data_IF_517379499989
#
_entry.id   IF_517379499989
#
_cell.length_a   1.000
_cell.length_b   1.000
_cell.length_c   1.000
_cell.angle_alpha   90.00
_cell.angle_beta   90.00
_cell.angle_gamma   90.00
#
_symmetry.space_group_name_H-M   'P 1'
#
loop_
_entity.id
_entity.type
_entity.pdbx_description
1 polymer ?
#
# COMPACT_ATOMS: atom_id res chain seq x y z
N UNK A 1 -7.70 -17.93 9.82
CA UNK A 1 -7.68 -16.80 9.43
C UNK A 1 -8.00 -15.89 10.32
N UNK A 2 -8.32 -16.08 11.74
CA UNK A 2 -8.83 -15.15 12.43
C UNK A 2 -7.11 -14.58 13.23
N UNK A 3 -6.60 -15.83 13.78
CA UNK A 3 -5.53 -15.94 14.17
C UNK A 3 -4.31 -14.95 13.65
N UNK A 4 -4.54 -15.13 12.40
CA UNK A 4 -2.87 -14.65 11.36
C UNK A 4 -3.01 -13.02 11.48
N UNK A 5 -4.74 -12.69 11.12
CA UNK A 5 -4.83 -11.19 11.29
C UNK A 5 -4.77 -10.36 12.40
N UNK A 6 -4.83 -11.41 13.52
CA UNK A 6 -5.00 -10.91 15.26
C UNK A 6 -3.19 -10.47 15.54
N UNK A 7 -2.49 -11.20 14.92
CA UNK A 7 -0.92 -11.16 14.91
C UNK A 7 -0.68 -10.31 13.62
N UNK A 8 -1.17 -9.87 12.88
CA UNK A 8 -1.01 -8.81 12.20
C UNK A 8 -1.07 -7.54 12.87
N UNK A 9 -2.28 -7.29 13.20
CA UNK A 9 -2.60 -6.10 14.07
C UNK A 9 -1.77 -6.01 15.29
N UNK A 10 -1.17 -6.82 15.73
CA UNK A 10 -0.55 -6.84 16.81
C UNK A 10 0.64 -6.48 17.22
N UNK A 11 1.26 -6.89 15.57
CA UNK A 11 2.57 -6.45 14.96
C UNK A 11 2.90 -5.56 14.34
N UNK A 12 1.76 -4.68 14.25
CA UNK A 12 1.81 -3.75 13.29
C UNK A 12 2.61 -2.74 13.92
N UNK A 13 3.77 -2.02 13.26
CA UNK A 13 4.83 -1.27 13.48
C UNK A 13 4.40 0.05 13.81
N UNK A 14 5.22 0.25 15.03
CA UNK A 14 4.78 1.41 15.98
C UNK A 14 5.14 2.84 14.73
N UNK A 15 3.98 3.66 14.91
CA UNK A 15 3.64 5.15 14.27
C UNK A 15 4.34 6.24 15.01
N UNK A 16 5.39 6.71 14.89
CA UNK A 16 5.70 7.79 15.80
C UNK A 16 4.98 9.32 15.31
N UNK A 17 4.90 9.25 13.88
CA UNK A 17 3.96 10.42 13.60
C UNK A 17 2.48 10.40 13.67
N UNK A 18 1.72 9.28 13.55
CA UNK A 18 0.56 9.24 14.31
C UNK A 18 0.34 9.32 15.92
N UNK A 19 1.27 8.95 16.61
CA UNK A 19 1.31 9.68 18.08
C UNK A 19 1.65 10.25 18.52
N UNK A 20 2.56 11.12 18.23
CA UNK A 20 2.93 12.64 18.26
C UNK A 20 2.63 13.58 17.29
N UNK A 21 2.23 13.64 16.02
CA UNK A 21 2.09 14.55 15.08
C UNK A 21 0.06 14.50 14.71
N UNK A 22 -0.58 13.48 15.09
CA UNK A 22 -1.75 12.91 14.81
C UNK A 22 -1.81 12.61 13.04
N UNK A 23 -0.22 12.64 12.74
CA UNK A 23 -0.39 12.18 10.90
C UNK A 23 -0.39 10.55 10.46
N UNK A 24 -0.29 10.20 9.93
CA UNK A 24 -0.66 8.67 9.53
C UNK A 24 1.02 8.79 8.66
N UNK A 25 2.35 8.00 8.68
CA UNK A 25 3.05 8.12 7.93
C UNK A 25 2.30 7.18 6.53
N UNK A 26 3.45 7.64 5.15
CA UNK A 26 3.41 6.74 3.85
C UNK A 26 3.42 4.93 4.33
N UNK A 27 3.63 4.79 5.62
CA UNK A 27 4.22 3.24 5.57
C UNK A 27 3.11 2.51 6.06
N UNK A 28 2.76 3.33 7.19
CA UNK A 28 1.92 2.28 8.10
C UNK A 28 0.59 2.82 7.62
N UNK A 29 -0.02 3.35 6.50
CA UNK A 29 -1.11 3.56 5.84
C UNK A 29 -1.41 1.98 4.53
N UNK A 30 0.28 1.65 4.60
CA UNK A 30 0.53 -0.18 3.77
C UNK A 30 0.16 -0.75 4.51
N UNK A 31 0.23 -0.90 5.60
CA UNK A 31 0.06 -2.23 6.79
C UNK A 31 -1.16 -2.18 6.66
N UNK A 32 -1.99 -1.00 7.08
CA UNK A 32 -3.25 -0.93 7.57
C UNK A 32 -4.01 -1.55 6.48
N UNK A 33 -3.99 -1.00 5.11
CA UNK A 33 -4.55 -1.45 4.47
C UNK A 33 -4.53 -2.69 3.67
N UNK A 34 -3.27 -3.29 4.15
CA UNK A 34 -3.23 -4.68 3.36
C UNK A 34 -3.50 -5.65 4.39
N UNK A 35 -3.83 -5.13 6.07
CA UNK A 35 -4.40 -5.92 6.91
C UNK A 35 -6.25 -5.94 6.31
N UNK A 36 -6.62 -4.59 6.09
CA UNK A 36 -8.02 -4.56 5.82
C UNK A 36 -8.89 -5.13 4.25
N UNK A 37 -7.64 -5.45 3.46
CA UNK A 37 -7.72 -6.46 2.30
C UNK A 37 -7.62 -7.72 2.67
N UNK A 38 -6.94 -8.55 3.66
CA UNK A 38 -6.65 -9.17 3.77
C UNK A 38 -8.45 -9.67 5.14
N UNK A 39 -9.14 -8.81 5.23
CA UNK A 39 -10.31 -9.22 6.10
C UNK A 39 -11.42 -8.84 5.26
N UNK A 40 -11.39 -8.72 3.95
CA UNK A 40 -11.94 -8.58 3.10
C UNK A 40 -12.66 -7.66 2.42
N UNK A 41 -12.13 -6.16 3.56
CA UNK A 41 -12.80 -4.82 3.35
C UNK A 41 -12.40 -4.01 2.12
N UNK A 42 -12.18 -4.61 0.97
CA UNK A 42 -11.60 -3.90 -0.70
C UNK A 42 -11.93 -2.43 -0.64
N UNK A 43 -13.40 -2.15 -0.60
CA UNK A 43 -13.58 -0.52 -0.08
C UNK A 43 -12.75 0.07 0.69
N UNK A 44 -12.79 -0.11 2.19
CA UNK A 44 -12.00 0.54 3.07
C UNK A 44 -10.28 0.65 2.92
N UNK A 45 -9.85 -0.47 2.21
CA UNK A 45 -8.27 -1.01 2.14
C UNK A 45 -7.99 0.11 0.85
N UNK A 46 -8.93 0.02 -0.38
CA UNK A 46 -8.88 1.20 -1.34
C UNK A 46 -8.85 2.71 -0.38
N UNK A 47 -9.86 3.12 -0.19
CA UNK A 47 -9.55 4.66 0.54
C UNK A 47 -9.01 5.28 1.29
N UNK A 48 -8.49 4.15 2.13
CA UNK A 48 -7.28 4.06 3.61
C UNK A 48 -5.93 4.16 2.39
N UNK A 49 -5.58 3.34 1.37
CA UNK A 49 -4.27 3.59 0.30
C UNK A 49 -4.55 3.23 -0.83
N UNK A 50 -4.75 3.71 -1.84
CA UNK A 50 -5.36 3.39 -3.32
C UNK A 50 -4.11 2.91 -4.13
N UNK A 51 -3.09 3.28 -3.91
CA UNK A 51 -1.76 2.59 -4.29
C UNK A 51 -1.56 1.37 -4.13
N UNK A 52 -2.26 0.78 -2.88
CA UNK A 52 -2.00 -0.74 -2.90
C UNK A 52 -2.35 -2.01 -4.02
N UNK A 53 -3.61 -1.52 -4.32
CA UNK A 53 -3.61 -2.18 -6.00
C UNK A 53 -2.49 -2.35 -6.75
N UNK A 54 -2.35 -1.25 -6.93
CA UNK A 54 -1.37 -1.25 -8.76
C UNK A 54 -0.01 -1.39 -7.76
N UNK A 55 0.37 -0.99 -6.35
CA UNK A 55 1.21 -2.14 -6.01
C UNK A 55 1.18 -3.48 -5.74
N UNK A 56 0.67 -4.14 -5.68
CA UNK A 56 0.37 -5.72 -5.26
C UNK A 56 0.67 -6.18 -6.79
N UNK A 57 -0.31 -5.56 -7.86
CA UNK A 57 -0.48 -5.74 -9.59
C UNK A 57 1.07 -5.76 -10.06
N UNK A 58 1.87 -4.69 -9.57
CA UNK A 58 3.27 -4.44 -9.69
C UNK A 58 3.75 -5.59 -9.67
N UNK A 59 3.73 -6.21 -8.39
CA UNK A 59 4.65 -7.33 -7.59
C UNK A 59 4.28 -8.47 -8.22
N UNK A 60 2.81 -8.98 -8.47
CA UNK A 60 2.47 -9.90 -9.64
C UNK A 60 3.10 -9.98 -10.52
N UNK A 61 3.43 -8.95 -11.49
CA UNK A 61 3.88 -8.74 -12.34
C UNK A 61 5.21 -8.51 -12.19
N UNK A 62 5.43 -8.61 -11.55
CA UNK A 62 7.71 -8.64 -11.22
C UNK A 62 7.94 -9.75 -10.98
N UNK A 63 7.35 -10.77 -10.22
CA UNK A 63 7.12 -12.06 -10.03
C UNK A 63 7.09 -13.11 -11.28
N UNK A 64 6.15 -12.66 -12.18
CA UNK A 64 5.69 -13.29 -13.59
C UNK A 64 6.94 -12.46 -14.71
N UNK A 65 7.66 -11.68 -14.80
CA UNK A 65 8.66 -11.12 -15.32
C UNK A 65 9.74 -11.86 -15.06
N UNK A 66 10.10 -12.07 -13.86
CA UNK A 66 11.43 -12.81 -13.39
C UNK A 66 10.90 -14.74 -14.32
N UNK A 67 10.39 -15.10 -14.07
CA UNK A 67 10.00 -16.43 -14.84
C UNK A 67 9.84 -16.29 -15.97
N UNK A 68 9.22 -15.45 -16.89
CA UNK A 68 8.58 -15.52 -17.82
C UNK A 68 9.81 -14.41 -18.61
N UNK A 69 10.45 -14.47 -18.60
CA UNK A 69 11.62 -12.92 -18.65
C UNK A 69 10.79 -12.37 -20.17
N UNK A 70 9.58 -11.30 -19.84
CA UNK A 70 8.90 -10.63 -20.56
C UNK A 70 9.91 -9.65 -21.39
N UNK A 71 9.49 -9.35 -22.47
CA UNK A 71 10.89 -8.40 -24.07
C UNK A 71 10.78 -7.11 -23.00
N UNK A 72 9.60 -6.61 -23.03
CA UNK A 72 9.07 -5.23 -22.32
C UNK A 72 8.69 -4.98 -21.09
N UNK A 73 9.00 -6.31 -20.35
CA UNK A 73 8.61 -6.24 -18.75
C UNK A 73 9.48 -5.16 -18.01
N UNK A 74 10.15 -4.67 -17.54
CA UNK A 74 11.29 -3.63 -17.27
C UNK A 74 10.54 -2.26 -17.38
N UNK A 75 10.30 -2.28 -18.83
CA UNK A 75 9.45 -0.80 -19.24
C UNK A 75 8.26 -1.12 -18.14
N UNK A 76 7.65 -1.64 -18.41
CA UNK A 76 6.28 -1.73 -17.67
C UNK A 76 5.90 -1.86 -16.22
N UNK A 77 6.90 -2.57 -15.75
CA UNK A 77 7.45 -1.91 -14.20
C UNK A 77 7.58 -0.49 -14.05
N UNK A 78 8.66 -0.07 -14.66
CA UNK A 78 8.57 1.11 -14.44
C UNK A 78 7.70 2.15 -14.80
N UNK A 79 6.75 2.13 -15.23
CA UNK A 79 5.22 2.73 -15.50
C UNK A 79 4.55 2.54 -14.05
N UNK A 80 4.16 1.47 -13.89
CA UNK A 80 3.65 0.99 -12.46
C UNK A 80 4.45 1.59 -11.22
N UNK A 81 5.98 1.99 -10.98
CA UNK A 81 6.70 2.40 -10.24
C UNK A 81 6.19 3.87 -10.19
N UNK A 82 6.37 4.45 -11.22
CA UNK A 82 6.04 5.57 -11.26
C UNK A 82 4.73 6.47 -11.11
N UNK A 83 3.52 5.05 -11.41
CA UNK A 83 2.42 5.28 -10.85
C UNK A 83 1.54 4.90 -9.66
N UNK A 84 2.19 3.91 -9.29
CA UNK A 84 2.77 3.76 -7.23
C UNK A 84 2.84 5.08 -6.77
N UNK A 85 3.90 5.92 -6.97
CA UNK A 85 4.97 7.18 -6.67
C UNK A 85 3.43 8.18 -6.59
N UNK A 86 3.44 8.44 -7.87
CA UNK A 86 2.33 9.59 -7.52
C UNK A 86 0.72 9.23 -6.96
N UNK A 87 0.22 8.05 -6.82
CA UNK A 87 -0.78 7.95 -6.17
C UNK A 87 -0.14 8.01 -4.63
N UNK A 88 0.75 7.22 -4.01
CA UNK A 88 1.29 7.39 -3.13
C UNK A 88 1.41 8.85 -2.33
N UNK A 89 2.02 9.72 -3.30
CA UNK A 89 2.32 11.24 -2.72
C UNK A 89 0.96 12.16 -2.71
N UNK A 90 0.21 11.83 -3.85
CA UNK A 90 -0.88 12.87 -3.84
C UNK A 90 -1.97 11.65 -3.07
N UNK A 91 -2.61 10.72 -2.10
CA UNK A 91 -3.21 9.97 -1.26
C UNK A 91 -2.61 11.14 -0.01
N UNK A 92 -1.27 10.82 0.31
CA UNK A 92 -0.01 11.52 1.98
C UNK A 92 -1.24 13.23 1.64
N UNK A 93 -0.72 13.91 0.91
CA UNK A 93 -0.92 15.25 0.82
C UNK A 93 -2.58 15.67 0.57
N UNK A 94 -3.59 14.81 0.39
CA UNK A 94 -5.09 14.54 0.46
C UNK A 94 -5.24 14.33 1.70
N UNK A 95 -4.50 13.81 2.25
CA UNK A 95 -5.00 13.48 3.84
C UNK A 95 -4.46 14.22 5.16
N UNK A 96 -3.21 15.14 4.51
CA UNK A 96 -2.34 15.94 5.42
C UNK A 96 -3.55 17.38 5.12
N UNK A 97 -3.80 17.44 4.13
CA UNK A 97 -4.46 18.71 3.93
C UNK A 97 -6.21 18.63 4.68
N UNK A 98 -6.76 17.59 4.47
CA UNK A 98 -7.82 16.47 5.33
C UNK A 98 -7.69 16.83 6.78
N UNK A 99 -6.41 17.27 7.26
CA UNK A 99 -5.87 17.38 8.77
C UNK A 99 -6.01 18.61 9.64
N UNK A 100 -5.99 19.74 8.10
CA UNK A 100 -5.44 20.65 8.57
C UNK A 100 -7.17 21.47 8.96
#
# INVERSE_FOLDING_TARGET
>A
MNEIITFLEDNLLFCPSKEFIGIECLGCGLQRSFILLIKGEFLHSIMMYPALIPMLIMICYLISHIYFSFKNGASILKYFYFLNIILIVVNYFIKQLSYT
#
